data_IF_320439136207
#
_entry.id   IF_320439136207
#
_cell.length_a   1.000
_cell.length_b   1.000
_cell.length_c   1.000
_cell.angle_alpha   90.00
_cell.angle_beta   90.00
_cell.angle_gamma   90.00
#
_symmetry.space_group_name_H-M   'P 1'
#
loop_
_entity.id
_entity.type
_entity.pdbx_description
1 polymer ?
#
# COMPACT_ATOMS: atom_id res chain seq x y z
N UNK A 1 -14.90 6.92 10.50
CA UNK A 1 -15.32 5.53 10.51
C UNK A 1 -14.21 5.09 8.85
N UNK A 2 -14.22 3.52 9.75
CA UNK A 2 -13.77 2.52 8.39
C UNK A 2 -14.64 2.39 7.52
N UNK A 3 -14.60 2.21 6.25
CA UNK A 3 -15.85 1.34 5.26
C UNK A 3 -15.63 -0.09 5.41
N UNK A 4 -16.49 -0.27 4.86
CA UNK A 4 -17.13 -2.04 5.28
C UNK A 4 -16.66 -2.44 3.96
N UNK A 5 -15.02 -2.87 3.70
CA UNK A 5 -14.66 -3.28 2.84
C UNK A 5 -14.78 -4.81 2.39
N UNK A 6 -15.19 -5.52 3.46
CA UNK A 6 -15.95 -6.85 3.20
C UNK A 6 -17.32 -6.87 2.06
N UNK A 7 -18.12 -6.32 2.28
CA UNK A 7 -19.25 -5.70 1.76
C UNK A 7 -18.90 -5.12 0.22
N UNK A 8 -18.05 -4.37 -0.22
CA UNK A 8 -17.77 -3.48 -0.99
C UNK A 8 -17.14 -4.67 -1.96
N UNK A 9 -16.35 -5.50 -1.34
CA UNK A 9 -15.61 -6.99 -2.53
C UNK A 9 -16.89 -7.89 -2.47
N UNK A 10 -17.77 -8.23 -1.31
CA UNK A 10 -18.70 -9.12 -1.65
C UNK A 10 -19.49 -8.82 -2.69
N UNK A 11 -19.82 -7.37 -2.76
CA UNK A 11 -20.51 -7.07 -4.47
C UNK A 11 -20.14 -7.86 -5.86
N UNK A 12 -18.85 -7.52 -6.05
CA UNK A 12 -17.91 -8.42 -6.84
C UNK A 12 -18.83 -10.09 -7.33
N UNK A 13 -19.35 -10.64 -6.26
CA UNK A 13 -19.79 -11.81 -6.25
C UNK A 13 -21.18 -11.69 -6.50
N UNK A 14 -21.95 -11.01 -6.79
CA UNK A 14 -23.26 -10.43 -6.34
C UNK A 14 -23.77 -10.83 -8.74
N UNK A 15 -24.68 -11.06 -8.43
CA UNK A 15 -25.09 -11.27 -10.01
C UNK A 15 -25.16 -10.11 -10.57
N UNK A 16 -25.83 -8.88 -9.83
CA UNK A 16 -25.23 -7.36 -10.54
C UNK A 16 -24.10 -6.73 -10.82
N UNK A 17 -22.75 -7.54 -10.38
CA UNK A 17 -21.89 -6.95 -10.85
C UNK A 17 -21.45 -7.53 -12.36
N UNK A 18 -21.50 -6.33 -13.42
CA UNK A 18 -21.41 -6.70 -14.67
C UNK A 18 -19.55 -7.20 -15.01
N UNK A 19 -19.10 -8.18 -15.54
CA UNK A 19 -18.22 -8.78 -15.29
C UNK A 19 -17.31 -9.03 -14.06
N UNK A 20 -18.18 -8.51 -12.94
CA UNK A 20 -17.47 -9.52 -11.58
C UNK A 20 -16.28 -9.58 -11.33
N UNK A 21 -15.37 -10.75 -11.35
CA UNK A 21 -14.48 -10.82 -10.68
C UNK A 21 -13.47 -10.60 -11.75
N UNK A 22 -13.20 -10.15 -12.88
CA UNK A 22 -12.48 -9.27 -13.83
C UNK A 22 -12.67 -7.88 -12.96
N UNK A 23 -13.71 -7.09 -12.67
CA UNK A 23 -13.03 -5.59 -12.32
C UNK A 23 -12.59 -6.06 -10.70
N UNK A 24 -12.52 -7.19 -10.42
CA UNK A 24 -12.13 -7.44 -8.81
C UNK A 24 -10.90 -7.99 -8.91
N UNK A 25 -10.61 -8.23 -9.79
CA UNK A 25 -8.97 -8.32 -10.22
C UNK A 25 -7.71 -6.78 -10.78
N UNK A 26 -8.96 -5.82 -11.44
CA UNK A 26 -8.33 -4.91 -12.02
C UNK A 26 -8.68 -4.02 -10.65
N UNK A 27 -9.68 -3.61 -10.29
CA UNK A 27 -9.30 -3.24 -8.67
C UNK A 27 -8.38 -3.44 -7.80
N UNK A 28 -8.01 -5.05 -7.38
CA UNK A 28 -6.39 -4.70 -6.80
C UNK A 28 -5.81 -4.44 -7.09
N UNK A 29 -5.18 -4.80 -8.68
CA UNK A 29 -3.86 -4.46 -9.41
C UNK A 29 -4.12 -2.87 -9.33
N UNK A 30 -5.35 -2.16 -9.82
CA UNK A 30 -5.30 -0.83 -9.45
C UNK A 30 -4.64 -0.42 -8.00
N UNK A 31 -5.33 -1.02 -6.68
CA UNK A 31 -4.82 -0.50 -5.68
C UNK A 31 -2.98 -0.93 -5.15
N UNK A 32 -2.85 -2.17 -5.53
CA UNK A 32 -1.46 -2.35 -5.56
C UNK A 32 -0.30 -1.66 -6.33
N UNK A 33 -1.56 -1.71 -7.46
CA UNK A 33 0.30 -0.90 -8.12
C UNK A 33 -0.01 0.70 -8.82
N UNK A 34 -1.05 1.44 -8.13
CA UNK A 34 -1.11 2.71 -8.14
C UNK A 34 -1.47 3.69 -6.76
N UNK A 35 -2.77 3.18 -6.48
CA UNK A 35 -3.34 3.99 -4.89
C UNK A 35 -2.36 3.69 -3.69
N UNK A 36 -1.70 2.54 -3.24
CA UNK A 36 -1.07 1.84 -2.55
C UNK A 36 -0.18 2.90 -2.08
N UNK A 37 1.03 2.63 -3.88
CA UNK A 37 2.14 3.48 -4.28
C UNK A 37 2.40 4.82 -3.83
N UNK A 38 1.25 5.65 -4.37
CA UNK A 38 0.44 6.79 -4.20
C UNK A 38 0.65 7.28 -2.28
N UNK A 39 -0.07 6.73 -1.89
CA UNK A 39 -0.25 7.05 -0.47
C UNK A 39 1.18 7.23 0.48
N UNK A 40 1.83 5.60 0.17
CA UNK A 40 3.17 5.50 0.64
C UNK A 40 4.25 7.23 0.31
N UNK A 41 4.47 7.04 -1.07
CA UNK A 41 5.23 8.48 -1.13
C UNK A 41 4.51 9.32 -0.84
N UNK A 42 3.32 9.52 -0.29
CA UNK A 42 3.05 11.25 0.35
C UNK A 42 3.33 10.60 1.94
N UNK A 43 3.28 9.13 2.17
CA UNK A 43 3.37 9.45 3.74
C UNK A 43 4.81 9.46 4.06
N UNK A 44 5.79 8.83 3.51
CA UNK A 44 7.37 9.45 3.19
C UNK A 44 7.61 10.67 2.74
N UNK A 45 7.04 11.41 2.49
CA UNK A 45 7.33 13.02 2.64
C UNK A 45 6.88 13.69 3.75
N UNK A 46 5.41 13.12 4.35
CA UNK A 46 5.19 13.60 5.41
C UNK A 46 6.01 13.80 6.53
N UNK A 47 6.42 11.74 6.79
CA UNK A 47 7.54 11.43 7.24
C UNK A 47 9.02 12.70 7.48
N UNK A 48 9.77 12.79 6.39
CA UNK A 48 10.40 13.71 6.13
C UNK A 48 10.30 14.88 6.71
N UNK A 49 9.23 15.39 6.73
CA UNK A 49 8.64 16.99 6.92
C UNK A 49 9.07 16.83 8.63
N UNK A 50 8.06 15.93 9.24
CA UNK A 50 8.16 15.59 10.92
C UNK A 50 10.14 15.30 11.46
N UNK A 51 10.79 14.95 10.68
CA UNK A 51 11.80 14.48 11.12
C UNK A 51 13.27 15.66 11.01
N UNK A 52 12.84 16.53 10.18
CA UNK A 52 13.56 17.23 9.38
C UNK A 52 13.40 18.39 10.40
N UNK A 53 11.77 18.66 11.04
CA UNK A 53 11.15 19.37 11.69
C UNK A 53 11.72 19.17 13.24
N UNK A 54 12.29 18.13 13.31
CA UNK A 54 12.61 17.74 15.01
C UNK A 54 14.36 16.94 15.01
N UNK A 55 14.89 17.50 14.30
CA UNK A 55 16.16 16.69 13.75
C UNK A 55 17.23 17.10 15.37
N UNK A 56 17.09 17.77 16.28
CA UNK A 56 17.70 17.65 17.04
C UNK A 56 17.05 17.31 18.47
N UNK A 57 15.71 17.07 18.28
CA UNK A 57 15.32 15.94 19.08
C UNK A 57 15.58 14.57 18.62
N UNK A 58 16.39 13.49 19.71
CA UNK A 58 16.58 11.97 19.12
C UNK A 58 15.26 11.60 19.26
N UNK A 59 14.28 11.33 18.43
CA UNK A 59 13.19 10.89 17.88
C UNK A 59 13.09 9.30 17.81
N UNK A 60 12.55 8.51 18.43
CA UNK A 60 12.35 7.14 18.29
C UNK A 60 12.19 6.57 16.93
N UNK A 61 12.82 5.57 16.63
CA UNK A 61 12.79 5.16 15.00
C UNK A 61 11.62 4.35 15.04
N UNK A 62 11.02 4.11 15.74
CA UNK A 62 9.34 3.38 15.76
C UNK A 62 8.35 4.20 15.76
N UNK A 63 7.76 4.71 14.69
CA UNK A 63 6.47 5.29 14.68
C UNK A 63 5.54 5.07 13.81
N UNK A 64 4.72 4.73 14.84
CA UNK A 64 2.82 3.96 14.50
C UNK A 64 2.68 4.35 13.13
N UNK A 65 2.65 5.65 12.84
CA UNK A 65 2.51 6.29 11.81
C UNK A 65 3.15 6.14 10.23
N UNK A 66 4.24 4.96 10.12
CA UNK A 66 4.54 4.98 8.96
C UNK A 66 3.85 4.06 8.24
N UNK A 67 4.31 3.88 7.00
CA UNK A 67 3.38 2.88 6.01
C UNK A 67 4.08 1.72 6.15
N UNK A 68 5.06 1.70 6.41
CA UNK A 68 5.87 0.18 6.90
C UNK A 68 5.54 -0.05 8.06
N UNK A 69 4.25 0.17 9.13
CA UNK A 69 4.18 0.12 10.63
C UNK A 69 2.60 -0.63 10.46
N UNK A 70 2.71 -0.92 9.68
CA UNK A 70 0.78 -1.74 9.46
C UNK A 70 0.90 -2.54 10.05
N UNK A 71 -0.40 -2.87 11.14
CA UNK A 71 -0.35 -3.72 12.39
C UNK A 71 -1.08 -4.55 11.57
N UNK A 72 -1.89 -4.94 10.10
CA UNK A 72 -2.52 -5.63 9.53
C UNK A 72 -2.09 -7.31 9.54
N UNK A 73 -2.95 -8.19 9.52
CA UNK A 73 -3.16 -9.65 9.31
C UNK A 73 -1.41 -10.44 8.23
N UNK A 74 -0.62 -10.92 9.00
CA UNK A 74 0.56 -11.51 8.00
C UNK A 74 -0.06 -11.91 6.50
N UNK A 75 0.70 -11.74 6.05
CA UNK A 75 0.18 -11.89 4.44
C UNK A 75 0.85 -13.22 4.56
N UNK A 76 -0.17 -14.23 3.29
CA UNK A 76 -0.71 -15.26 3.89
C UNK A 76 -0.47 -15.79 2.02
N UNK A 77 0.81 -16.84 1.81
CA UNK A 77 1.44 -17.01 0.51
C UNK A 77 0.21 -17.50 -0.52
N UNK A 78 0.10 -17.94 -1.70
CA UNK A 78 -0.02 -18.15 -2.93
C UNK A 78 0.36 -19.71 -2.61
N UNK A 79 -0.29 -20.67 -1.86
CA UNK A 79 0.00 -22.15 -1.89
C UNK A 79 0.02 -22.83 -4.06
N UNK A 80 1.16 -22.92 -4.32
CA UNK A 80 1.36 -23.54 -5.94
C UNK A 80 0.47 -24.92 -6.03
N UNK A 81 0.38 -25.10 -5.17
CA UNK A 81 -1.23 -26.27 -5.30
C UNK A 81 -2.23 -25.83 -5.00
N UNK A 82 -3.11 -25.21 -6.13
CA UNK A 82 -4.23 -25.06 -6.79
C UNK A 82 -4.25 -25.39 -8.49
N UNK A 83 -5.67 -26.36 -8.72
CA UNK A 83 -5.69 -26.61 -10.07
C UNK A 83 -5.35 -25.65 -10.58
N UNK A 84 -5.26 -25.66 -11.51
CA UNK A 84 -5.36 -24.95 -13.02
C UNK A 84 -6.34 -24.00 -12.75
N UNK A 85 -6.85 -22.99 -12.44
CA UNK A 85 -8.22 -22.33 -12.93
C UNK A 85 -8.71 -22.10 -14.10
N UNK A 86 -9.43 -22.87 -14.82
CA UNK A 86 -9.43 -23.02 -16.05
C UNK A 86 -9.47 -21.48 -16.63
N UNK A 87 -8.30 -21.26 -17.17
CA UNK A 87 -8.05 -20.11 -17.41
C UNK A 87 -9.16 -19.52 -18.35
N UNK A 88 -9.81 -18.35 -17.05
CA UNK A 88 -10.57 -17.55 -18.46
C UNK A 88 -10.30 -17.18 -18.95
N UNK A 89 -10.34 -17.13 -20.46
CA UNK A 89 -9.95 -17.33 -21.51
C UNK A 89 -9.65 -15.42 -22.17
N UNK A 90 -9.96 -14.41 -20.80
CA UNK A 90 -9.82 -13.16 -21.35
C UNK A 90 -8.79 -12.87 -21.38
N UNK A 91 -7.91 -12.38 -22.59
CA UNK A 91 -6.70 -11.69 -22.32
C UNK A 91 -6.61 -10.60 -20.95
N UNK A 92 -5.78 -10.36 -20.13
CA UNK A 92 -5.25 -9.73 -19.29
C UNK A 92 -5.77 -8.18 -20.01
N UNK A 93 -7.01 -7.27 -19.74
CA UNK A 93 -7.23 -6.07 -20.06
C UNK A 93 -6.29 -5.08 -19.15
N UNK A 94 -5.58 -4.34 -20.20
CA UNK A 94 -4.95 -2.89 -19.52
C UNK A 94 -5.73 -2.01 -18.92
N UNK A 95 -5.23 -2.20 -17.19
CA UNK A 95 -6.35 -1.13 -16.57
C UNK A 95 -5.65 -0.02 -17.04
N UNK A 96 -4.87 1.15 -17.66
CA UNK A 96 -4.68 2.06 -18.33
C UNK A 96 -4.98 1.73 -19.82
N UNK A 97 -5.68 2.12 -20.34
CA UNK A 97 -5.99 2.23 -21.83
C UNK A 97 -4.62 2.82 -22.87
N UNK A 98 -3.92 3.71 -22.45
CA UNK A 98 -3.04 4.41 -22.68
C UNK A 98 -1.46 3.89 -22.06
N UNK A 99 -1.45 3.46 -21.07
CA UNK A 99 -0.09 3.44 -20.34
C UNK A 99 -0.10 1.70 -19.99
N UNK A 100 0.99 1.02 -19.83
CA UNK A 100 1.86 -0.18 -19.26
C UNK A 100 1.28 0.32 -18.04
N UNK A 101 0.94 -0.89 -17.30
CA UNK A 101 0.68 -1.01 -15.56
C UNK A 101 2.01 -0.94 -15.22
N UNK A 102 2.57 0.11 -13.99
CA UNK A 102 3.52 0.13 -13.18
C UNK A 102 3.98 -1.32 -12.87
N UNK A 103 5.16 -1.55 -12.75
CA UNK A 103 6.15 -2.45 -12.88
C UNK A 103 6.33 -2.03 -11.06
N UNK A 104 5.66 -3.07 -10.22
CA UNK A 104 5.80 -3.42 -8.85
C UNK A 104 7.52 -3.43 -8.31
N UNK A 105 8.29 -4.49 -8.80
CA UNK A 105 9.77 -4.46 -8.39
C UNK A 105 10.14 -2.93 -8.36
N UNK A 106 10.27 -2.20 -9.39
CA UNK A 106 11.00 -0.92 -9.42
C UNK A 106 10.01 0.32 -8.22
N UNK A 107 8.80 0.06 -8.08
CA UNK A 107 8.48 0.79 -7.12
C UNK A 107 9.17 0.44 -5.35
N UNK A 108 9.24 -1.38 -5.26
CA UNK A 108 9.76 -2.00 -3.83
C UNK A 108 11.21 -1.35 -4.05
N UNK A 109 12.07 -1.88 -5.18
CA UNK A 109 13.38 -1.24 -5.09
C UNK A 109 13.63 0.25 -4.40
N UNK A 110 12.86 1.01 -5.13
CA UNK A 110 12.36 2.47 -4.85
C UNK A 110 12.57 2.86 -3.55
N UNK A 111 11.31 2.51 -2.66
CA UNK A 111 11.54 2.10 -1.21
C UNK A 111 13.22 1.96 -0.30
N UNK A 112 13.86 1.32 -1.06
CA UNK A 112 14.85 0.97 -0.45
C UNK A 112 15.85 1.96 -0.50
N UNK A 113 15.64 3.10 -1.33
CA UNK A 113 16.42 4.72 -1.93
C UNK A 113 16.75 5.42 -0.54
N UNK A 114 17.56 5.89 -0.26
CA UNK A 114 17.83 7.00 0.60
C UNK A 114 17.29 8.38 -0.08
N UNK A 115 15.65 8.69 1.27
CA UNK A 115 15.26 9.65 0.50
C UNK A 115 16.15 11.16 0.16
N UNK A 116 15.94 11.45 -1.04
CA UNK A 116 16.90 12.97 -1.10
C UNK A 116 16.42 14.06 0.14
N UNK A 117 17.60 14.64 0.78
CA UNK A 117 17.38 15.60 1.22
C UNK A 117 18.17 16.65 1.52
N UNK A 118 17.02 18.51 0.99
CA UNK A 118 18.18 18.81 0.59
C UNK A 118 19.22 19.80 1.60
N UNK A 119 20.43 20.48 1.48
CA UNK A 119 21.58 21.13 2.31
C UNK A 119 20.56 22.16 2.76
N UNK A 120 21.20 22.09 4.51
CA UNK A 120 21.92 21.80 5.03
C UNK A 120 21.38 20.07 6.00
N UNK A 121 20.36 19.73 5.57
CA UNK A 121 19.75 18.54 5.86
C UNK A 121 19.89 17.22 5.81
N UNK A 122 21.29 17.29 4.93
CA UNK A 122 22.03 16.19 4.75
C UNK A 122 23.00 15.71 6.04
N UNK A 123 23.20 14.25 6.49
CA UNK A 123 22.45 12.81 5.64
C UNK A 123 20.71 12.87 6.01
N UNK A 124 20.35 12.46 5.21
CA UNK A 124 18.84 11.98 5.58
C UNK A 124 18.42 10.68 6.80
N UNK A 125 17.61 11.51 7.85
CA UNK A 125 17.51 10.61 9.01
C UNK A 125 17.38 9.22 8.73
N UNK A 126 17.96 8.48 9.66
CA UNK A 126 18.01 6.96 9.53
C UNK A 126 16.77 6.34 9.86
N UNK A 127 16.16 6.68 10.56
CA UNK A 127 14.88 6.72 11.40
C UNK A 127 13.79 6.57 9.62
N UNK A 128 14.25 6.78 8.82
CA UNK A 128 13.33 7.12 7.13
C UNK A 128 14.15 6.26 6.16
N UNK A 129 14.77 5.17 6.93
CA UNK A 129 15.17 3.80 6.12
C UNK A 129 14.08 3.07 5.91
N UNK A 130 13.38 2.29 4.78
CA UNK A 130 12.79 1.56 4.54
C UNK A 130 12.98 0.25 5.54
N UNK A 131 11.61 -0.63 6.24
CA UNK A 131 11.66 -1.71 6.54
C UNK A 131 11.17 -3.01 6.03
N UNK A 132 11.40 -3.63 5.51
CA UNK A 132 11.10 -5.29 5.04
C UNK A 132 9.83 -5.20 6.05
N UNK A 133 8.47 -5.49 5.67
CA UNK A 133 7.35 -5.50 6.07
C UNK A 133 5.95 -6.29 5.09
N UNK A 134 4.93 -6.75 5.55
CA UNK A 134 4.26 -7.37 5.02
C UNK A 134 3.58 -6.84 3.67
N UNK A 135 3.92 -5.47 3.77
CA UNK A 135 3.65 -4.05 2.85
C UNK A 135 4.15 -4.56 1.49
N UNK A 136 5.40 -4.96 1.76
CA UNK A 136 6.25 -4.90 0.66
C UNK A 136 5.62 -6.53 -0.45
N UNK A 137 5.18 -7.01 0.29
CA UNK A 137 4.57 -8.75 -0.22
C UNK A 137 3.36 -8.13 -1.33
N UNK A 138 2.38 -7.58 -0.65
CA UNK A 138 1.26 -7.24 -1.52
C UNK A 138 2.10 -5.95 -2.84
N UNK A 139 2.89 -5.34 -2.82
CA UNK A 139 3.41 -4.32 -3.69
C UNK A 139 4.34 -4.87 -4.83
N UNK A 140 4.88 -6.13 -4.53
CA UNK A 140 5.21 -7.54 -5.64
C UNK A 140 4.90 -8.37 -5.79
N UNK A 141 3.69 -8.73 -5.71
CA UNK A 141 2.87 -9.72 -6.32
C UNK A 141 2.76 -9.07 -7.53
N UNK A 142 3.39 -10.90 -8.54
CA UNK A 142 2.79 -10.35 -10.14
C UNK A 142 1.86 -10.32 -10.48
N UNK A 143 1.35 -10.12 -11.71
CA UNK A 143 0.10 -9.01 -12.21
C UNK A 143 -0.70 -10.80 -12.56
N UNK A 144 0.20 -11.62 -13.67
CA UNK A 144 -0.14 -12.53 -13.85
C UNK A 144 -0.95 -13.77 -12.48
N UNK A 145 -0.06 -13.44 -11.09
CA UNK A 145 -0.19 -14.45 -10.19
C UNK A 145 -1.60 -13.82 -9.61
N UNK A 146 -2.02 -12.54 -9.38
CA UNK A 146 -3.34 -11.86 -9.56
C UNK A 146 -4.12 -12.33 -10.30
N UNK A 147 -4.19 -11.95 -11.38
CA UNK A 147 -4.91 -12.89 -13.03
C UNK A 147 -5.62 -14.27 -12.53
N UNK A 148 -4.84 -14.99 -11.68
CA UNK A 148 -4.67 -16.67 -11.57
C UNK A 148 -5.38 -17.06 -10.18
N UNK A 149 -5.65 -15.73 -9.59
CA UNK A 149 -6.08 -16.09 -8.15
C UNK A 149 -7.50 -16.48 -8.00
N UNK A 150 -7.09 -17.48 -7.16
CA UNK A 150 -8.99 -18.47 -6.44
C UNK A 150 -9.51 -17.06 -6.29
N UNK A 151 -10.61 -16.69 -6.25
CA UNK A 151 -11.67 -15.57 -6.30
C UNK A 151 -12.04 -15.19 -4.78
N UNK A 152 -12.16 -16.21 -3.86
CA UNK A 152 -12.05 -16.32 -2.54
C UNK A 152 -11.11 -15.79 -1.82
N UNK A 153 -9.72 -16.00 -2.52
CA UNK A 153 -8.45 -15.72 -1.96
C UNK A 153 -8.22 -14.09 -2.34
N UNK A 154 -9.08 -13.58 -3.49
CA UNK A 154 -8.81 -12.51 -4.15
C UNK A 154 -9.87 -11.45 -3.15
N UNK A 155 -10.91 -11.93 -3.00
CA UNK A 155 -11.58 -11.25 -2.45
C UNK A 155 -11.22 -10.84 -0.83
N UNK A 156 -10.65 -11.73 -0.63
CA UNK A 156 -9.74 -11.76 1.14
C UNK A 156 -8.48 -10.34 0.79
N UNK A 157 -8.20 -10.71 0.05
CA UNK A 157 -6.62 -10.49 -0.09
C UNK A 157 -7.15 -8.69 -0.52
N UNK A 158 -8.41 -8.24 -1.60
CA UNK A 158 -8.79 -7.03 -2.07
C UNK A 158 -8.87 -6.43 -0.74
N UNK A 159 -9.80 -6.68 0.11
CA UNK A 159 -10.17 -5.82 1.38
C UNK A 159 -9.03 -5.76 2.09
N UNK A 160 -8.36 -6.50 2.23
CA UNK A 160 -6.54 -6.49 2.85
C UNK A 160 -5.73 -5.23 2.66
N UNK A 161 -5.73 -5.20 1.06
CA UNK A 161 -5.15 -4.29 0.32
C UNK A 161 -5.64 -2.55 1.05
N UNK A 162 -7.23 -2.71 0.45
CA UNK A 162 -7.98 -1.12 0.44
C UNK A 162 -7.95 -1.16 2.22
N UNK A 163 -8.09 -2.08 3.32
CA UNK A 163 -7.89 -1.60 4.36
C UNK A 163 -6.18 -0.78 5.15
N UNK A 164 -5.60 -1.50 4.10
CA UNK A 164 -3.91 -1.01 3.91
C UNK A 164 -4.17 0.62 3.65
N UNK A 165 -4.33 0.64 2.62
CA UNK A 165 -4.61 2.15 1.53
C UNK A 165 -5.50 2.96 2.76
N UNK A 166 -6.18 2.57 3.17
CA UNK A 166 -7.18 3.54 3.92
C UNK A 166 -6.45 3.74 5.40
N UNK A 167 -5.72 2.98 6.04
CA UNK A 167 -4.83 2.97 7.10
C UNK A 167 -3.91 4.31 6.71
N UNK A 168 -2.79 3.80 5.87
CA UNK A 168 -2.04 4.70 5.09
C UNK A 168 -3.02 6.26 5.02
N UNK A 169 -3.79 6.01 4.36
CA UNK A 169 -4.53 7.61 4.47
C UNK A 169 -4.78 8.25 5.74
N UNK A 170 -5.29 7.17 6.50
CA UNK A 170 -5.63 7.95 7.77
C UNK A 170 -4.56 8.46 8.70
N UNK A 171 -3.48 8.06 8.64
CA UNK A 171 -1.89 8.17 9.13
C UNK A 171 -1.37 9.53 8.43
N UNK A 172 -1.81 9.78 6.72
CA UNK A 172 -1.44 10.86 5.94
C UNK A 172 -1.94 11.85 6.62
N UNK A 173 -3.16 11.92 6.87
CA UNK A 173 -4.45 12.51 7.49
C UNK A 173 -3.82 13.41 8.72
N UNK A 174 -3.36 12.17 9.56
CA UNK A 174 -2.79 12.59 11.19
C UNK A 174 -1.22 13.20 10.92
N UNK A 175 -0.66 12.91 10.18
CA UNK A 175 0.55 13.50 9.85
C UNK A 175 0.11 15.24 9.17
N UNK A 176 -0.57 15.28 8.66
CA UNK A 176 -1.12 16.46 8.09
C UNK A 176 -1.16 17.79 9.24
N UNK A 177 -1.97 17.11 9.92
CA UNK A 177 -2.74 17.76 11.46
C UNK A 177 -1.68 17.83 12.05
N UNK A 178 -1.65 16.92 12.64
CA UNK A 178 0.12 17.30 13.10
C UNK A 178 1.03 18.55 12.95
N UNK A 179 1.52 18.55 11.47
CA UNK A 179 2.10 19.36 10.78
C UNK A 179 1.50 21.06 10.90
N UNK A 180 0.25 20.81 10.60
CA UNK A 180 -0.40 22.41 10.75
C UNK A 180 -0.44 22.74 12.07
N UNK A 181 -0.40 21.78 13.26
CA UNK A 181 -0.36 22.80 14.35
C UNK A 181 1.38 22.88 15.24
N UNK A 182 1.84 22.26 14.29
CA UNK A 182 3.10 22.65 14.53
C UNK A 182 3.84 21.36 15.16
N UNK A 183 3.50 20.37 14.90
CA UNK A 183 3.72 18.87 15.40
C UNK A 183 3.57 18.54 16.88
N UNK A 184 2.98 19.27 17.97
CA UNK A 184 1.88 19.15 19.01
C UNK A 184 2.01 17.87 19.26
N UNK A 185 2.40 17.26 20.26
CA UNK A 185 1.79 15.75 20.26
C UNK A 185 2.16 14.82 19.68
N UNK A 186 2.89 15.10 18.91
CA UNK A 186 3.66 14.10 17.95
C UNK A 186 4.24 12.63 18.35
N UNK A 187 4.64 13.22 19.77
CA UNK A 187 5.50 12.21 21.06
C UNK A 187 4.60 10.80 21.17
N UNK A 188 3.63 11.04 20.92
CA UNK A 188 2.29 9.92 21.60
C UNK A 188 2.24 9.18 20.11
N UNK A 189 3.04 9.53 19.28
CA UNK A 189 2.81 8.11 17.92
C UNK A 189 4.43 7.31 18.29
N UNK A 190 4.79 7.47 19.14
CA UNK A 190 5.85 6.65 19.18
C UNK A 190 5.81 5.51 20.33
#
# INVERSE_FOLDING_TARGET
PEPDWRALVQYFKSSRAAAGLGNLQDLYVFVTRLALPSAIITNRRRLLDMYLAHRTVNMPIHCKLRYDSWPGPPFSPIPQIHPPIPALGVPPRPIFVSRQTPDSAKFVQWLHTVPNTPPPHHPAPYQLRHRPSEVDRYLDEPEMEIRQMHPDRLLIRTAWVLRLFWWIGCNNVKLEGYKQSGWNGIQAEF
#
